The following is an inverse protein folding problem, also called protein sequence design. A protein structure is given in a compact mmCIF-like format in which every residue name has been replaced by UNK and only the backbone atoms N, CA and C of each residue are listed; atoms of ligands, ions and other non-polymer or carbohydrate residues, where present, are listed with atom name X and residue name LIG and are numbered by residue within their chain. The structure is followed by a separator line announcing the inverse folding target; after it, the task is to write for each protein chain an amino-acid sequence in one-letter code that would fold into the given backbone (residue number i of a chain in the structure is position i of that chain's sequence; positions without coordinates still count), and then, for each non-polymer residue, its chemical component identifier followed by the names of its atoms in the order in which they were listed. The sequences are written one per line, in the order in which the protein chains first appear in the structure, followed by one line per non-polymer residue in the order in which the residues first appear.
data_IF_764746448716
#
_entry.id   IF_764746448716
#
_cell.length_a   1.000
_cell.length_b   1.000
_cell.length_c   1.000
_cell.angle_alpha   90.00
_cell.angle_beta   90.00
_cell.angle_gamma   90.00
#
_symmetry.space_group_name_H-M   'P 1'
#
loop_
_entity.id
_entity.type
_entity.pdbx_description
1 polymer ?
#
# COMPACT_ATOMS: atom_id res chain seq x y z
N UNK A 1 6.80 34.93 -21.27
CA UNK A 1 7.24 34.31 -19.52
C UNK A 1 6.78 32.81 -19.98
N UNK A 2 7.18 31.70 -20.65
CA UNK A 2 6.23 30.59 -20.75
C UNK A 2 6.19 29.86 -19.53
N UNK A 3 5.14 29.32 -18.86
CA UNK A 3 5.11 28.49 -17.59
C UNK A 3 5.28 27.35 -18.10
N UNK A 4 6.93 26.91 -17.52
CA UNK A 4 7.34 25.67 -18.26
C UNK A 4 7.66 24.56 -16.99
N UNK A 5 6.73 23.66 -17.40
CA UNK A 5 6.97 21.79 -16.59
C UNK A 5 6.26 22.14 -15.23
N UNK A 6 4.88 21.95 -15.15
CA UNK A 6 4.01 20.87 -14.27
C UNK A 6 4.43 19.51 -14.58
N UNK A 7 6.07 19.94 -14.08
CA UNK A 7 6.42 17.92 -14.83
C UNK A 7 7.04 17.24 -13.50
N UNK A 8 6.07 15.88 -13.28
CA UNK A 8 7.13 15.19 -12.45
C UNK A 8 7.78 15.23 -11.10
N UNK A 9 6.60 15.54 -10.11
CA UNK A 9 6.91 15.21 -8.73
C UNK A 9 5.60 14.21 -8.48
N UNK A 10 5.03 13.41 -9.04
CA UNK A 10 3.74 12.56 -8.53
C UNK A 10 4.75 11.09 -8.52
N UNK A 11 5.87 11.09 -8.07
CA UNK A 11 6.65 9.95 -7.98
C UNK A 11 6.52 9.31 -6.20
N UNK A 12 5.67 9.54 -5.59
CA UNK A 12 5.77 9.53 -3.87
C UNK A 12 4.03 8.77 -3.58
N UNK A 13 2.95 8.45 -4.20
CA UNK A 13 1.91 7.79 -3.71
C UNK A 13 1.07 7.19 -4.68
N UNK A 14 1.95 5.70 -4.72
CA UNK A 14 1.58 4.92 -6.05
C UNK A 14 0.11 4.08 -5.78
N UNK A 15 -0.38 3.85 -4.54
CA UNK A 15 -2.00 3.87 -4.06
C UNK A 15 -2.46 4.59 -4.42
N UNK A 16 -3.56 4.49 -5.54
CA UNK A 16 -4.70 5.47 -5.40
C UNK A 16 -6.02 5.68 -4.03
N UNK A 17 -6.03 7.44 -4.46
CA UNK A 17 -7.05 7.62 -2.66
C UNK A 17 -8.24 6.49 -2.51
N UNK A 18 -9.23 6.02 -3.60
CA UNK A 18 -10.00 5.78 -3.16
C UNK A 18 -9.20 3.85 -2.14
N UNK A 19 -8.16 3.39 -3.27
CA UNK A 19 -8.19 2.14 -3.28
C UNK A 19 -7.44 2.32 -1.48
N UNK A 20 -6.38 3.77 -1.00
CA UNK A 20 -5.87 3.77 0.31
C UNK A 20 -7.46 3.80 1.37
N UNK A 21 -7.90 4.80 1.06
CA UNK A 21 -9.49 4.81 2.02
C UNK A 21 -9.95 3.35 2.21
N UNK A 22 -10.24 2.71 0.88
CA UNK A 22 -10.90 1.51 1.33
C UNK A 22 -9.96 0.28 1.97
N UNK A 23 -9.03 0.49 1.82
CA UNK A 23 -7.90 -0.16 2.45
C UNK A 23 -7.71 0.21 4.49
N UNK A 24 -7.76 1.31 4.48
CA UNK A 24 -8.25 1.78 6.15
C UNK A 24 -9.03 1.18 7.05
N UNK A 25 -10.46 1.38 5.39
CA UNK A 25 -11.68 0.51 6.42
C UNK A 25 -11.87 -0.40 6.21
N UNK A 26 -11.21 -1.07 5.48
CA UNK A 26 -11.67 -2.83 5.60
C UNK A 26 -9.80 -3.47 5.92
N UNK A 27 -9.36 -2.84 6.57
CA UNK A 27 -7.89 -3.12 7.17
C UNK A 27 -8.25 -4.36 7.92
N UNK A 28 -9.00 -4.05 8.79
CA UNK A 28 -9.08 -5.16 9.95
C UNK A 28 -9.77 -6.13 9.43
N UNK A 29 -10.06 -6.56 8.12
CA UNK A 29 -10.96 -7.66 7.18
C UNK A 29 -9.89 -8.36 6.66
N UNK A 30 -9.02 -7.56 6.15
CA UNK A 30 -7.82 -8.05 4.90
C UNK A 30 -6.60 -8.09 5.90
N UNK A 31 -6.38 -7.69 6.72
CA UNK A 31 -4.86 -7.67 7.65
C UNK A 31 -4.76 -9.82 7.52
N UNK A 32 -5.86 -10.66 7.83
CA UNK A 32 -5.65 -11.72 8.09
C UNK A 32 -4.22 -12.36 6.88
N UNK A 33 -5.36 -11.81 5.71
CA UNK A 33 -5.19 -12.35 4.23
C UNK A 33 -3.67 -11.53 3.91
N UNK A 34 -3.23 -10.58 4.26
CA UNK A 34 -2.32 -9.59 3.80
C UNK A 34 -1.32 -10.79 4.59
N UNK A 35 -1.19 -10.71 6.01
CA UNK A 35 -0.70 -11.85 6.73
C UNK A 35 0.16 -13.02 5.97
N UNK A 36 -1.15 -13.97 5.40
CA UNK A 36 -0.78 -14.94 4.56
C UNK A 36 -0.26 -15.12 3.37
N UNK A 37 -0.77 -13.48 2.52
CA UNK A 37 0.25 -13.54 1.56
C UNK A 37 1.67 -12.33 1.74
N UNK A 38 1.83 -11.64 2.80
CA UNK A 38 3.08 -11.43 2.90
C UNK A 38 3.51 -11.74 4.60
N UNK A 39 3.77 -13.52 4.71
CA UNK A 39 4.50 -14.13 5.41
C UNK A 39 5.97 -13.26 6.22
N UNK A 40 6.71 -11.81 5.16
CA UNK A 40 7.67 -11.95 6.39
C UNK A 40 7.11 -9.97 7.29
N UNK A 41 5.84 -10.29 7.32
CA UNK A 41 4.98 -9.06 7.81
C UNK A 41 4.95 -9.60 9.77
N UNK A 42 5.29 -9.01 10.16
CA UNK A 42 4.42 -8.65 11.66
C UNK A 42 3.34 -7.85 11.48
N UNK A 43 2.43 -8.60 12.92
CA UNK A 43 1.19 -8.14 13.15
C UNK A 43 2.19 -6.43 13.85
N UNK A 44 2.89 -6.13 13.83
CA UNK A 44 3.43 -4.82 14.49
C UNK A 44 3.65 -3.65 13.02
N UNK A 45 3.92 -4.68 12.51
CA UNK A 45 4.52 -4.26 10.34
C UNK A 45 3.12 -3.52 10.03
N UNK A 46 2.34 -4.74 9.97
CA UNK A 46 0.62 -3.97 9.43
C UNK A 46 0.28 -3.21 10.08
N UNK A 47 -0.17 -3.14 11.57
CA UNK A 47 -0.80 -2.12 12.29
C UNK A 47 -0.33 -0.71 12.18
N UNK A 48 0.98 -0.22 11.78
CA UNK A 48 1.92 0.68 11.61
C UNK A 48 1.54 1.39 10.32
N UNK A 49 1.10 0.24 9.20
CA UNK A 49 0.46 0.97 7.97
C UNK A 49 -0.69 0.99 7.66
N UNK A 50 -1.55 0.78 8.73
CA UNK A 50 -3.10 1.33 8.87
C UNK A 50 -3.41 2.47 8.48
N UNK A 51 -2.13 3.31 9.60
CA UNK A 51 -2.56 4.94 9.10
C UNK A 51 -2.43 5.05 7.99
N UNK A 52 -1.28 4.59 7.71
CA UNK A 52 -0.62 5.27 6.73
C UNK A 52 -0.12 3.98 5.35
N UNK A 53 -1.16 3.57 4.27
CA UNK A 53 -1.11 3.11 3.19
C UNK A 53 -0.23 2.93 2.75
N UNK A 54 0.31 3.78 2.28
CA UNK A 54 1.67 3.84 1.66
C UNK A 54 2.96 3.59 2.17
N UNK A 55 3.04 3.57 4.01
CA UNK A 55 4.12 3.62 4.96
C UNK A 55 4.12 1.63 4.77
N UNK A 56 2.59 1.27 4.50
CA UNK A 56 2.42 -0.13 4.84
C UNK A 56 3.43 -0.64 3.12
N UNK A 57 2.62 -0.20 1.91
CA UNK A 57 3.33 -0.89 0.58
C UNK A 57 5.39 -0.70 0.83
N UNK A 58 5.78 0.37 1.67
CA UNK A 58 7.05 0.09 1.68
C UNK A 58 7.28 -0.43 2.35
N UNK A 59 6.87 -0.99 3.94
CA UNK A 59 7.09 -1.49 4.70
C UNK A 59 7.28 -3.09 4.15
N UNK A 60 6.11 -3.54 3.64
CA UNK A 60 6.12 -4.35 2.84
C UNK A 60 6.91 -4.91 1.84
N UNK A 61 7.23 -3.90 1.23
CA UNK A 61 8.89 -3.81 0.19
C UNK A 61 9.62 -4.06 0.82
N UNK A 62 10.42 -3.50 1.70
CA UNK A 62 11.55 -3.79 3.10
C UNK A 62 11.55 -5.11 3.02
N UNK A 63 10.12 -5.53 4.00
CA UNK A 63 10.63 -6.95 4.55
C UNK A 63 10.48 -7.88 3.53
N UNK A 64 9.44 -8.31 2.36
CA UNK A 64 9.92 -8.96 1.67
C UNK A 64 10.58 -9.20 0.11
N UNK A 65 11.21 -7.62 0.38
CA UNK A 65 12.11 -7.13 -1.09
C UNK A 65 11.34 -7.28 -2.37
N UNK A 66 10.20 -7.35 -2.06
CA UNK A 66 9.04 -7.50 -3.34
C UNK A 66 9.24 -6.15 -3.74
N UNK A 67 8.86 -5.71 -5.12
CA UNK A 67 9.06 -4.46 -6.19
C UNK A 67 7.70 -3.40 -5.64
N UNK A 68 7.23 -2.72 -5.10
CA UNK A 68 6.05 -1.82 -4.57
C UNK A 68 4.99 -1.79 -5.04
N UNK A 69 5.24 -1.79 -6.71
CA UNK A 69 4.13 -2.07 -7.56
C UNK A 69 3.25 -3.43 -8.11
N UNK A 70 4.58 -4.32 -7.38
CA UNK A 70 3.36 -5.82 -7.12
C UNK A 70 2.63 -5.39 -6.14
N UNK A 71 3.28 -5.78 -4.92
CA UNK A 71 2.39 -4.93 -3.53
C UNK A 71 1.18 -4.41 -3.43
N UNK A 72 1.10 -2.94 -4.10
CA UNK A 72 -0.31 -2.46 -4.72
C UNK A 72 -1.18 -3.28 -5.15
N UNK A 73 -0.42 -3.36 -6.14
CA UNK A 73 -1.61 -4.52 -7.33
C UNK A 73 -2.01 -5.65 -6.45
N UNK A 74 -1.31 -6.06 -5.51
CA UNK A 74 -1.81 -7.41 -4.67
C UNK A 74 -2.88 -6.65 -3.05
N UNK A 75 -2.50 -5.71 -2.96
CA UNK A 75 -3.11 -4.77 -1.91
C UNK A 75 -4.63 -4.32 -2.78
N UNK A 76 -4.86 -4.02 -4.07
CA UNK A 76 -5.49 -3.30 -4.67
C UNK A 76 -7.13 -4.57 -4.87
N UNK A 77 -6.20 -5.95 -4.95
CA UNK A 77 -6.84 -7.09 -5.46
C UNK A 77 -7.74 -7.45 -4.03
N UNK A 78 -6.63 -7.16 -2.94
CA UNK A 78 -7.50 -7.63 -1.35
C UNK A 78 -8.50 -7.00 -1.37
N UNK A 79 -8.30 -5.44 -1.52
CA UNK A 79 -9.06 -4.33 -0.88
C UNK A 79 -10.61 -4.91 -1.83
N UNK A 80 -10.36 -4.91 -3.17
CA UNK A 80 -11.54 -5.13 -3.87
C UNK A 80 -12.06 -6.34 -3.66
N UNK A 81 -11.48 -7.60 -3.10
CA UNK A 81 -11.89 -9.10 -2.97
C UNK A 81 -12.72 -8.54 -1.41
N UNK A 82 -12.18 -8.27 -0.68
CA UNK A 82 -12.58 -8.04 0.82
C UNK A 82 -14.29 -7.13 1.24
#
# INVERSE_FOLDING_TARGET
MFNLANEALWETLMLDQQTKTQLQQKFQTIKPQLQQQFSGLTEQDLQSGQSDPDQLVQKISQKTGQPSTQIEQQLKTLVQSA
#
